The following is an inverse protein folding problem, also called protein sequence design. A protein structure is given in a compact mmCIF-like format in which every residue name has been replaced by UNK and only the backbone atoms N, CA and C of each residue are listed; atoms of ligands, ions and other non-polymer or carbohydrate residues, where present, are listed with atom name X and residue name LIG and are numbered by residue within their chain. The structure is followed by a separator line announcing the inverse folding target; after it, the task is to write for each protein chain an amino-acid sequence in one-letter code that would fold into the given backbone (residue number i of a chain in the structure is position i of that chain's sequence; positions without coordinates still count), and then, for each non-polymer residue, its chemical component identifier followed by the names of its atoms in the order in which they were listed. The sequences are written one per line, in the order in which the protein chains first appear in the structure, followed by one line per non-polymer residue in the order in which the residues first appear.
data_IF_872182438042
#
_entry.id   IF_872182438042
#
_cell.length_a   1.000
_cell.length_b   1.000
_cell.length_c   1.000
_cell.angle_alpha   90.00
_cell.angle_beta   90.00
_cell.angle_gamma   90.00
#
_symmetry.space_group_name_H-M   'P 1'
#
loop_
_entity.id
_entity.type
_entity.pdbx_description
1 polymer ?
#
# COMPACT_ATOMS: atom_id res chain seq x y z
N UNK A 1 -11.24 -39.05 2.13
CA UNK A 1 -10.47 -39.39 3.29
C UNK A 1 -10.47 -38.13 4.34
N UNK A 2 -11.59 -37.84 4.81
CA UNK A 2 -11.67 -36.49 5.62
C UNK A 2 -11.64 -37.05 6.97
N UNK A 3 -10.92 -36.81 7.95
CA UNK A 3 -11.03 -36.56 9.56
C UNK A 3 -9.62 -36.12 9.65
N UNK A 4 -9.90 -35.05 11.04
CA UNK A 4 -8.92 -34.84 11.79
C UNK A 4 -8.12 -33.71 11.45
N UNK A 5 -8.39 -32.25 11.69
CA UNK A 5 -7.83 -31.12 12.27
C UNK A 5 -8.76 -30.29 13.15
N UNK A 6 -9.59 -30.42 14.02
CA UNK A 6 -9.64 -29.57 14.93
C UNK A 6 -9.10 -29.29 16.02
N UNK A 7 -8.09 -29.34 16.10
CA UNK A 7 -7.62 -28.46 17.14
C UNK A 7 -7.80 -26.94 17.08
N UNK A 8 -7.91 -26.38 17.91
CA UNK A 8 -8.53 -24.97 18.53
C UNK A 8 -7.37 -24.33 18.26
N UNK A 9 -7.93 -23.76 16.68
CA UNK A 9 -6.49 -22.53 16.28
C UNK A 9 -6.47 -21.53 17.39
N UNK A 10 -5.48 -21.33 18.18
CA UNK A 10 -5.22 -19.89 18.83
C UNK A 10 -5.20 -19.03 18.47
N UNK A 11 -6.27 -18.15 17.86
CA UNK A 11 -6.90 -17.00 17.31
C UNK A 11 -5.31 -15.88 18.11
N UNK A 12 -4.82 -15.39 17.23
CA UNK A 12 -3.58 -14.24 17.16
C UNK A 12 -4.68 -13.17 18.57
N UNK A 13 -3.55 -12.60 19.50
CA UNK A 13 -4.67 -11.91 20.99
C UNK A 13 -4.02 -10.60 20.39
N UNK A 14 -4.31 -10.38 19.03
CA UNK A 14 -4.49 -8.45 18.45
C UNK A 14 -5.21 -7.93 18.71
N UNK A 15 -6.84 -8.72 18.95
CA UNK A 15 -7.81 -8.01 19.27
C UNK A 15 -8.23 -6.71 20.50
N UNK A 16 -7.22 -6.85 21.25
CA UNK A 16 -7.45 -6.72 22.95
C UNK A 16 -6.48 -5.88 22.70
N UNK A 17 -5.69 -5.16 21.71
CA UNK A 17 -4.35 -4.89 22.67
C UNK A 17 -4.05 -3.46 22.32
N UNK A 18 -3.88 -2.45 23.19
CA UNK A 18 -3.48 -0.92 22.80
C UNK A 18 -2.17 -1.07 22.30
N UNK A 19 -1.59 -0.09 21.33
CA UNK A 19 -0.26 -0.24 20.81
C UNK A 19 0.90 -0.12 21.96
N UNK A 20 0.71 0.60 23.49
CA UNK A 20 1.66 0.30 24.42
C UNK A 20 1.47 -1.25 25.08
N UNK A 21 0.37 -1.98 24.80
CA UNK A 21 0.62 -3.10 25.44
C UNK A 21 1.22 -4.71 24.06
N UNK A 22 1.34 -4.32 22.80
CA UNK A 22 1.97 -4.49 22.08
C UNK A 22 3.61 -4.67 22.31
N UNK A 23 3.99 -3.42 22.73
CA UNK A 23 5.70 -4.18 23.91
C UNK A 23 5.73 -4.86 25.28
N UNK A 24 4.49 -5.22 25.53
CA UNK A 24 4.60 -6.12 26.99
C UNK A 24 3.80 -7.44 26.89
N UNK A 25 3.40 -7.47 25.88
CA UNK A 25 2.78 -8.84 25.74
C UNK A 25 2.46 -9.44 23.94
N UNK A 26 2.58 -10.64 23.47
CA UNK A 26 2.92 -11.76 24.08
C UNK A 26 4.21 -13.02 22.95
N UNK A 27 4.18 -11.62 21.84
CA UNK A 27 5.40 -12.12 21.18
C UNK A 27 6.67 -12.54 22.00
N UNK A 28 6.87 -11.79 23.35
CA UNK A 28 8.03 -12.64 24.75
C UNK A 28 7.43 -13.76 24.92
N UNK A 29 6.47 -14.29 25.12
CA UNK A 29 6.09 -15.78 25.33
C UNK A 29 6.74 -16.38 24.48
N UNK A 30 6.60 -16.17 23.19
CA UNK A 30 6.65 -17.12 21.72
C UNK A 30 7.76 -17.33 21.62
N UNK A 31 8.75 -15.83 21.69
CA UNK A 31 10.21 -16.04 21.72
C UNK A 31 10.92 -16.59 23.16
N UNK A 32 10.22 -16.61 24.44
CA UNK A 32 11.06 -18.00 25.51
C UNK A 32 10.39 -18.96 25.48
N UNK A 33 9.45 -19.56 24.71
CA UNK A 33 8.99 -20.94 23.94
C UNK A 33 10.37 -21.38 23.03
N UNK A 34 10.22 -20.49 21.78
CA UNK A 34 11.62 -20.60 21.06
C UNK A 34 13.09 -20.84 21.67
N UNK A 35 13.16 -20.33 22.84
CA UNK A 35 14.27 -20.07 23.11
C UNK A 35 14.15 -21.52 24.24
N UNK A 36 13.83 -22.17 24.28
CA UNK A 36 13.47 -23.22 25.26
C UNK A 36 13.63 -24.62 24.31
N UNK A 37 12.58 -24.49 23.62
CA UNK A 37 12.34 -25.13 22.18
C UNK A 37 12.22 -24.89 20.85
N UNK A 38 12.67 -25.52 19.97
CA UNK A 38 12.49 -25.40 18.40
C UNK A 38 11.14 -25.48 18.23
N UNK A 39 10.68 -24.07 17.70
CA UNK A 39 9.17 -24.10 17.27
C UNK A 39 9.05 -24.39 16.30
N UNK A 40 7.44 -25.13 16.37
CA UNK A 40 6.86 -25.91 15.25
C UNK A 40 5.99 -25.10 14.22
N UNK A 41 5.39 -25.38 13.57
CA UNK A 41 3.96 -24.82 12.31
C UNK A 41 2.84 -24.74 13.65
N UNK A 42 2.11 -25.70 14.65
CA UNK A 42 1.42 -26.07 15.63
C UNK A 42 1.13 -24.93 16.32
N UNK A 43 2.43 -24.23 16.55
CA UNK A 43 2.64 -23.21 17.94
C UNK A 43 2.49 -22.13 17.14
N UNK A 44 2.41 -21.64 16.13
CA UNK A 44 1.99 -20.52 15.22
C UNK A 44 0.43 -19.82 15.32
N UNK A 45 0.36 -19.01 15.59
CA UNK A 45 -1.10 -18.27 15.72
C UNK A 45 -1.94 -18.21 14.24
N UNK A 46 -3.42 -18.62 14.66
CA UNK A 46 -3.70 -17.80 13.13
C UNK A 46 -3.34 -16.76 13.02
N UNK A 47 -3.66 -16.37 11.63
CA UNK A 47 -3.70 -14.77 11.07
C UNK A 47 -4.93 -14.30 11.22
N UNK A 48 -5.33 -13.25 11.52
CA UNK A 48 -6.54 -12.72 12.11
C UNK A 48 -7.57 -12.65 10.79
N UNK A 49 -8.51 -12.49 10.90
CA UNK A 49 -9.49 -12.61 9.76
C UNK A 49 -9.81 -11.40 8.77
N UNK A 50 -9.35 -10.32 9.04
CA UNK A 50 -8.97 -9.21 8.06
C UNK A 50 -8.10 -9.21 7.40
N UNK A 51 -7.00 -10.06 7.45
CA UNK A 51 -5.89 -10.49 7.25
C UNK A 51 -5.47 -11.38 6.31
N UNK A 52 -6.68 -12.37 6.15
CA UNK A 52 -7.11 -13.57 5.54
C UNK A 52 -7.00 -13.13 3.93
N UNK A 53 -6.55 -13.69 3.20
CA UNK A 53 -6.83 -14.28 1.52
C UNK A 53 -8.36 -14.33 1.11
N UNK A 54 -9.22 -14.78 2.25
CA UNK A 54 -10.20 -14.51 2.22
C UNK A 54 -11.36 -13.30 1.45
N UNK A 55 -10.58 -12.54 2.54
CA UNK A 55 -11.06 -10.73 2.82
C UNK A 55 -10.44 -10.04 2.24
N UNK A 56 -9.03 -10.19 1.73
CA UNK A 56 -8.21 -9.14 1.24
C UNK A 56 -8.33 -9.81 -0.60
N UNK A 57 -7.87 -10.86 -0.82
CA UNK A 57 -8.29 -11.24 -2.51
C UNK A 57 -9.54 -10.68 -3.29
N UNK A 58 -10.99 -10.75 -2.75
CA UNK A 58 -11.84 -10.63 -3.25
C UNK A 58 -12.42 -9.15 -3.30
N UNK A 59 -12.03 -8.29 -2.37
CA UNK A 59 -12.12 -6.81 -2.78
C UNK A 59 -11.15 -5.93 -3.63
N UNK A 60 -10.00 -6.21 -3.89
CA UNK A 60 -9.06 -6.22 -5.06
C UNK A 60 -9.59 -6.45 -6.77
N UNK A 61 -10.17 -8.22 -6.35
CA UNK A 61 -10.73 -8.59 -7.62
C UNK A 61 -11.63 -7.47 -8.08
N UNK A 62 -12.85 -7.51 -7.23
CA UNK A 62 -13.77 -6.94 -7.07
C UNK A 62 -13.91 -5.13 -7.58
N UNK A 63 -12.74 -4.57 -7.02
CA UNK A 63 -12.36 -3.18 -7.62
C UNK A 63 -11.72 -3.08 -9.09
N UNK A 64 -11.06 -4.04 -9.37
CA UNK A 64 -10.59 -4.87 -10.52
C UNK A 64 -11.18 -4.33 -11.70
N UNK A 65 -12.52 -5.58 -11.33
CA UNK A 65 -13.41 -5.95 -12.22
C UNK A 65 -14.57 -4.20 -12.62
N UNK A 66 -14.54 -3.47 -11.65
CA UNK A 66 -15.42 -2.00 -12.13
C UNK A 66 -14.16 -1.36 -12.74
N UNK A 67 -12.99 -1.27 -12.40
CA UNK A 67 -12.02 -0.33 -13.44
C UNK A 67 -11.96 -1.06 -14.69
N UNK A 68 -11.77 -2.20 -14.96
CA UNK A 68 -11.97 -3.18 -16.53
C UNK A 68 -13.69 -2.53 -17.10
N UNK A 69 -14.69 -2.83 -16.66
CA UNK A 69 -15.76 -2.37 -17.24
C UNK A 69 -15.97 -0.78 -17.17
N UNK A 70 -15.13 0.03 -16.60
CA UNK A 70 -15.48 1.76 -17.10
C UNK A 70 -14.28 1.68 -17.72
N UNK A 71 -13.16 1.46 -17.81
CA UNK A 71 -12.07 1.57 -19.14
C UNK A 71 -12.74 1.06 -20.41
N UNK A 72 -13.71 -0.10 -20.47
CA UNK A 72 -14.45 -0.72 -21.51
C UNK A 72 -15.23 0.06 -21.82
N UNK A 73 -16.52 0.28 -21.16
CA UNK A 73 -17.46 1.61 -21.82
C UNK A 73 -16.80 3.33 -22.51
N UNK A 74 -15.81 3.27 -21.61
CA UNK A 74 -15.13 4.72 -22.17
C UNK A 74 -14.50 4.43 -23.50
N UNK A 75 -14.07 3.30 -23.83
CA UNK A 75 -12.90 3.07 -25.27
C UNK A 75 -14.33 2.88 -26.32
N UNK A 76 -15.78 2.01 -25.64
CA UNK A 76 -17.08 2.05 -26.66
C UNK A 76 -17.64 2.90 -26.69
N UNK A 77 -17.54 4.01 -25.97
CA UNK A 77 -18.42 5.46 -25.79
C UNK A 77 -17.80 7.08 -27.25
N UNK A 78 -16.36 6.52 -26.97
CA UNK A 78 -14.99 7.17 -27.89
C UNK A 78 -15.42 6.10 -29.23
N UNK A 79 -15.73 5.26 -29.84
CA UNK A 79 -15.75 4.79 -30.81
C UNK A 79 -17.39 5.29 -31.40
N UNK A 80 -18.62 5.09 -30.48
CA UNK A 80 -19.88 5.46 -30.66
C UNK A 80 -20.03 7.33 -31.26
N UNK A 81 -19.31 7.88 -30.56
CA UNK A 81 -19.33 9.28 -30.67
C UNK A 81 -18.74 9.99 -32.29
N UNK A 82 -18.15 9.06 -32.50
CA UNK A 82 -17.44 9.79 -34.29
C UNK A 82 -18.64 8.83 -35.07
N UNK A 83 -19.63 9.33 -35.20
CA UNK A 83 -19.86 9.33 -37.09
C UNK A 83 -20.87 10.82 -37.17
N UNK A 84 -20.66 11.86 -38.30
CA UNK A 84 -21.40 11.94 -38.99
C UNK A 84 -21.04 13.00 -40.52
N UNK A 85 -20.89 12.04 -41.23
CA UNK A 85 -20.75 12.31 -42.62
C UNK A 85 -21.95 12.01 -43.55
N UNK A 86 -22.74 13.25 -44.13
CA UNK A 86 -23.93 12.58 -45.22
C UNK A 86 -22.94 13.53 -46.24
N UNK A 87 -23.34 12.59 -47.64
CA UNK A 87 -23.33 12.61 -48.90
C UNK A 87 -24.46 14.10 -49.54
N UNK A 88 -24.34 14.64 -50.03
CA UNK A 88 -23.68 14.96 -51.65
C UNK A 88 -24.04 16.04 -52.20
N UNK A 89 -24.03 16.46 -53.96
CA UNK A 89 -22.75 16.98 -54.26
C UNK A 89 -23.82 18.36 -55.04
N UNK A 90 -23.02 18.95 -55.01
CA UNK A 90 -23.26 20.43 -56.59
C UNK A 90 -22.29 22.12 -56.46
N UNK A 91 -21.49 21.77 -57.54
CA UNK A 91 -21.82 23.18 -58.01
C UNK A 91 -20.56 23.97 -58.10
N UNK A 92 -19.15 23.98 -58.22
CA UNK A 92 -18.27 25.13 -58.95
C UNK A 92 -17.77 26.04 -58.21
N UNK A 93 -16.46 26.29 -58.30
CA UNK A 93 -15.85 27.54 -58.62
C UNK A 93 -14.77 28.18 -57.32
N UNK A 94 -13.54 27.88 -57.67
CA UNK A 94 -12.44 28.65 -57.36
C UNK A 94 -11.98 28.75 -55.80
N UNK A 95 -10.28 28.28 -55.80
CA UNK A 95 -9.55 28.70 -55.59
C UNK A 95 -9.68 29.55 -53.44
N UNK A 96 -8.92 28.81 -52.64
CA UNK A 96 -8.37 28.86 -51.90
C UNK A 96 -7.47 28.03 -51.38
N UNK A 97 -6.39 28.43 -51.05
CA UNK A 97 -5.02 27.07 -50.15
C UNK A 97 -5.33 27.39 -49.03
N UNK A 98 -6.13 27.23 -47.67
CA UNK A 98 -5.78 27.02 -46.37
C UNK A 98 -7.23 26.31 -45.68
N UNK A 99 -7.07 24.67 -46.19
CA UNK A 99 -7.68 23.66 -45.52
C UNK A 99 -7.31 22.53 -45.33
N UNK A 100 -6.11 22.49 -45.31
CA UNK A 100 -5.27 21.22 -44.85
C UNK A 100 -4.38 21.66 -43.18
N UNK A 101 -4.73 22.85 -42.97
CA UNK A 101 -3.90 23.44 -41.72
C UNK A 101 -5.05 23.08 -39.93
N UNK A 102 -6.42 22.54 -40.11
CA UNK A 102 -6.94 21.89 -39.31
C UNK A 102 -7.07 20.94 -38.86
N UNK A 103 -6.68 19.86 -40.01
CA UNK A 103 -6.60 18.74 -40.24
C UNK A 103 -5.75 18.16 -39.28
N UNK A 104 -4.88 18.90 -39.09
CA UNK A 104 -3.44 17.90 -38.33
C UNK A 104 -3.32 18.46 -36.83
N UNK A 105 -4.03 19.34 -36.06
CA UNK A 105 -3.55 20.20 -34.74
C UNK A 105 -4.65 20.04 -33.88
N UNK A 106 -5.60 18.89 -34.06
CA UNK A 106 -6.77 18.82 -32.75
C UNK A 106 -7.82 17.50 -32.99
N UNK A 107 -6.69 16.31 -32.74
CA UNK A 107 -6.83 14.84 -31.97
C UNK A 107 -5.91 14.53 -31.49
N UNK A 108 -5.27 15.36 -30.24
CA UNK A 108 -4.11 14.55 -29.37
C UNK A 108 -4.96 13.36 -29.32
N UNK A 109 -3.58 12.01 -29.09
CA UNK A 109 -4.55 10.57 -29.24
C UNK A 109 -4.41 10.55 -27.63
N UNK A 110 -5.91 11.04 -27.32
CA UNK A 110 -6.52 10.67 -25.91
C UNK A 110 -6.55 9.01 -25.55
N UNK A 111 -5.17 8.91 -25.54
CA UNK A 111 -4.66 7.86 -24.55
C UNK A 111 -6.23 6.81 -24.07
N UNK A 112 -6.31 5.87 -25.24
CA UNK A 112 -6.98 4.37 -24.39
C UNK A 112 -6.50 4.18 -22.97
N UNK A 113 -7.44 4.66 -22.16
CA UNK A 113 -6.83 4.02 -20.85
C UNK A 113 -6.89 3.28 -20.40
N UNK A 114 -6.04 2.26 -20.64
CA UNK A 114 -5.68 0.70 -19.97
C UNK A 114 -6.17 0.29 -18.90
N UNK A 115 -6.95 0.16 -18.37
CA UNK A 115 -6.77 -0.27 -16.45
C UNK A 115 -5.50 -0.45 -15.73
N UNK A 116 -5.47 0.65 -15.48
CA UNK A 116 -4.15 0.23 -14.50
C UNK A 116 -3.95 -0.28 -13.12
N UNK A 117 -3.84 -1.23 -12.97
CA UNK A 117 -3.75 -2.16 -11.57
C UNK A 117 -3.22 -1.43 -10.65
N UNK A 118 -1.93 -0.37 -10.88
CA UNK A 118 -1.41 0.38 -9.89
C UNK A 118 -2.40 1.73 -9.22
N UNK A 119 -3.57 1.70 -9.44
CA UNK A 119 -4.67 2.43 -9.39
C UNK A 119 -5.55 2.10 -8.58
N UNK A 120 -5.96 1.10 -9.02
CA UNK A 120 -7.26 0.00 -8.60
C UNK A 120 -6.47 -0.51 -6.75
N UNK A 121 -4.86 -1.04 -7.26
CA UNK A 121 -4.06 -1.04 -5.90
C UNK A 121 -4.17 -0.09 -5.13
N UNK A 122 -4.00 1.15 -5.24
CA UNK A 122 -4.02 2.35 -4.50
C UNK A 122 -5.17 2.90 -4.14
N UNK A 123 -6.38 2.82 -4.96
CA UNK A 123 -7.52 3.18 -4.59
C UNK A 123 -8.28 2.20 -3.59
N UNK A 124 -7.71 0.96 -3.54
CA UNK A 124 -8.34 -0.42 -2.64
C UNK A 124 -7.46 -0.03 -1.18
N UNK A 125 -6.18 0.07 -1.23
CA UNK A 125 -5.13 -0.09 -0.19
C UNK A 125 -4.97 1.62 0.34
N UNK A 126 -5.26 2.63 -0.24
CA UNK A 126 -4.89 4.10 0.01
C UNK A 126 -5.25 5.06 1.40
N UNK A 127 -6.49 4.69 1.88
CA UNK A 127 -6.83 4.63 3.06
C UNK A 127 -6.22 4.36 4.39
N UNK A 128 -5.78 3.14 4.09
CA UNK A 128 -5.00 2.68 5.25
C UNK A 128 -3.50 2.96 5.18
N UNK A 129 -2.96 3.24 3.79
CA UNK A 129 -2.11 3.48 3.85
C UNK A 129 -1.66 4.91 4.12
N UNK A 130 -2.50 5.82 4.01
CA UNK A 130 -2.86 7.45 4.16
C UNK A 130 -2.51 7.53 5.72
N UNK A 131 -3.07 6.36 6.48
CA UNK A 131 -2.92 6.91 7.57
C UNK A 131 -1.31 6.54 8.03
N UNK A 132 -0.96 5.99 7.58
CA UNK A 132 0.67 5.56 7.69
C UNK A 132 1.12 7.04 7.28
N UNK A 133 1.35 7.54 6.34
CA UNK A 133 1.78 9.13 5.99
C UNK A 133 1.43 9.88 7.22
N UNK A 134 0.03 10.30 7.31
CA UNK A 134 -0.10 10.81 8.48
C UNK A 134 0.92 10.63 10.21
N UNK A 135 1.06 9.27 10.52
CA UNK A 135 1.85 9.51 11.76
C UNK A 135 3.67 9.48 11.01
N UNK A 136 3.94 9.43 9.68
CA UNK A 136 5.13 9.43 9.48
C UNK A 136 5.48 11.24 9.70
N UNK A 137 4.46 11.68 8.92
CA UNK A 137 4.66 13.01 8.89
C UNK A 137 4.90 13.87 10.37
N UNK A 138 4.00 13.17 11.32
CA UNK A 138 3.84 13.48 12.61
C UNK A 138 5.30 13.20 13.71
N UNK A 139 5.51 11.85 13.32
CA UNK A 139 7.06 11.92 13.65
C UNK A 139 7.93 12.70 13.18
N UNK A 140 8.47 13.22 11.98
CA UNK A 140 9.15 13.75 11.26
C UNK A 140 9.15 15.48 12.20
N UNK A 141 8.05 15.73 12.38
CA UNK A 141 7.50 17.17 12.72
C UNK A 141 8.34 16.99 14.36
N UNK A 142 8.34 15.57 15.49
CA UNK A 142 8.90 15.40 16.66
C UNK A 142 10.20 15.35 16.33
N UNK A 143 10.78 14.77 15.36
CA UNK A 143 12.05 14.73 15.28
C UNK A 143 12.92 15.86 15.43
N UNK A 144 12.43 17.10 14.98
CA UNK A 144 12.66 18.90 14.65
C UNK A 144 12.96 19.10 16.34
N UNK A 145 11.69 18.87 16.94
CA UNK A 145 11.78 19.05 18.60
C UNK A 145 12.87 18.36 19.37
N UNK A 146 13.57 17.46 19.35
CA UNK A 146 15.10 16.80 19.94
C UNK A 146 15.67 18.02 19.78
N UNK A 147 16.66 18.60 18.50
CA UNK A 147 17.63 19.46 18.60
C UNK A 147 17.15 21.04 19.37
N UNK A 148 15.77 20.65 19.45
CA UNK A 148 15.32 22.20 20.18
C UNK A 148 15.41 22.63 21.29
N UNK A 149 15.07 21.27 21.71
CA UNK A 149 14.71 21.23 23.33
C UNK A 149 16.71 20.80 24.00
N UNK A 150 17.41 20.31 23.04
CA UNK A 150 18.96 20.44 23.68
C UNK A 150 19.11 21.56 23.28
N UNK A 151 19.22 22.57 22.61
CA UNK A 151 19.27 23.94 22.51
C UNK A 151 18.62 24.76 23.45
N UNK A 152 17.94 24.76 24.00
CA UNK A 152 17.07 24.94 25.54
C UNK A 152 18.13 24.50 26.81
N UNK A 153 18.27 23.13 26.70
CA UNK A 153 19.52 22.90 27.48
C UNK A 153 21.14 23.20 27.58
N UNK A 154 21.24 23.78 26.09
CA UNK A 154 22.59 24.34 26.35
C UNK A 154 22.87 25.66 26.75
N UNK A 155 21.58 26.64 26.54
CA UNK A 155 20.94 27.85 26.78
C UNK A 155 20.96 27.47 28.60
N UNK A 156 20.44 26.75 28.97
CA UNK A 156 20.19 26.73 30.66
C UNK A 156 21.52 26.44 30.84
N UNK A 157 22.00 25.74 30.87
CA UNK A 157 24.00 25.36 31.22
C UNK A 157 24.49 26.29 31.42
N UNK A 158 24.25 27.54 29.90
CA UNK A 158 25.10 29.03 30.46
C UNK A 158 24.61 30.07 31.22
N UNK A 159 23.04 30.01 31.53
CA UNK A 159 23.39 30.50 32.43
C UNK A 159 22.74 30.24 34.03
N UNK A 160 23.64 30.93 34.93
CA UNK A 160 23.47 30.95 36.00
C UNK A 160 23.05 31.70 37.30
N UNK A 161 22.02 32.11 36.96
CA UNK A 161 21.08 33.04 37.29
C UNK A 161 19.63 32.06 37.50
N UNK A 162 19.90 30.69 36.58
CA UNK A 162 18.69 30.27 36.03
C UNK A 162 18.29 28.89 36.89
N UNK A 163 16.92 29.11 37.16
CA UNK A 163 16.23 28.21 38.26
C UNK A 163 16.62 26.51 38.30
N UNK A 164 17.15 26.12 39.26
CA UNK A 164 17.47 23.91 38.67
C UNK A 164 15.87 23.77 38.37
N UNK A 165 14.65 23.77 38.32
CA UNK A 165 14.11 23.09 37.97
C UNK A 165 13.26 23.09 36.74
N UNK A 166 13.63 24.34 35.86
CA UNK A 166 13.84 24.42 34.64
C UNK A 166 14.51 23.54 33.80
N UNK A 167 15.87 23.24 34.15
CA UNK A 167 16.52 22.07 33.75
C UNK A 167 16.29 20.64 33.62
N UNK A 168 15.25 20.31 35.03
CA UNK A 168 14.97 18.96 35.20
C UNK A 168 13.71 18.80 34.24
N UNK A 169 12.68 20.13 33.76
CA UNK A 169 11.69 20.01 33.03
C UNK A 169 11.87 19.50 31.45
N UNK A 170 13.25 20.40 31.20
CA UNK A 170 13.86 20.40 29.73
C UNK A 170 14.35 18.85 29.54
N UNK A 171 14.70 18.03 30.71
CA UNK A 171 15.87 16.36 30.46
C UNK A 171 14.47 15.85 30.40
N UNK A 172 13.53 16.14 31.19
CA UNK A 172 11.65 15.47 31.01
C UNK A 172 11.33 15.08 30.00
N UNK A 173 10.99 16.47 29.84
CA UNK A 173 10.18 16.80 28.10
C UNK A 173 11.27 15.95 27.11
N UNK A 174 12.01 15.98 26.76
CA UNK A 174 13.48 15.25 25.87
C UNK A 174 13.32 13.80 25.93
N UNK A 175 13.64 13.21 27.54
CA UNK A 175 13.11 12.12 27.68
C UNK A 175 11.68 11.48 26.94
N UNK A 176 10.61 12.34 27.21
CA UNK A 176 8.94 11.88 27.25
C UNK A 176 9.25 12.19 25.44
N UNK A 177 9.50 12.83 25.05
CA UNK A 177 10.15 13.03 23.42
C UNK A 177 10.61 12.10 22.71
N UNK A 178 11.43 11.64 23.25
CA UNK A 178 12.10 10.65 22.66
C UNK A 178 11.39 9.44 22.83
N UNK A 179 10.91 8.77 23.38
CA UNK A 179 9.90 7.69 24.24
C UNK A 179 8.56 7.84 22.96
N UNK A 180 7.72 8.90 22.69
CA UNK A 180 6.85 9.62 22.17
C UNK A 180 7.16 9.00 20.41
N UNK A 181 8.56 9.37 20.30
CA UNK A 181 9.06 9.57 18.86
C UNK A 181 9.35 7.84 18.45
N UNK A 182 9.81 7.15 19.46
CA UNK A 182 10.19 5.52 19.67
C UNK A 182 8.51 5.13 19.57
N UNK A 183 7.79 5.46 19.98
CA UNK A 183 6.71 5.07 19.88
C UNK A 183 5.53 5.10 18.45
N UNK A 184 5.77 5.80 17.96
CA UNK A 184 5.42 6.59 16.84
C UNK A 184 6.01 5.68 15.65
N UNK A 185 7.76 5.81 15.59
CA UNK A 185 7.76 5.22 15.03
C UNK A 185 7.54 3.33 14.57
N UNK A 186 7.72 2.75 15.87
CA UNK A 186 7.01 1.72 15.73
C UNK A 186 5.63 1.32 15.11
N UNK A 187 4.75 2.49 15.76
CA UNK A 187 3.46 2.16 15.15
C UNK A 187 3.50 1.99 13.61
N UNK A 188 4.19 2.99 13.20
CA UNK A 188 4.34 3.25 11.68
C UNK A 188 4.92 2.23 10.97
N UNK A 189 6.13 1.68 11.14
CA UNK A 189 6.38 0.47 10.65
C UNK A 189 5.45 -0.82 10.76
N UNK A 190 5.27 -1.13 12.17
CA UNK A 190 3.90 -2.17 11.87
C UNK A 190 2.80 -1.91 11.15
N UNK A 191 2.04 -0.61 11.00
CA UNK A 191 1.30 -0.29 9.99
C UNK A 191 1.98 -0.24 8.45
N UNK A 192 2.93 0.03 7.99
CA UNK A 192 3.76 -0.29 6.90
C UNK A 192 3.92 -2.01 6.50
N UNK A 193 4.44 -2.46 7.62
CA UNK A 193 4.03 -4.11 6.82
C UNK A 193 3.00 -4.58 7.22
N UNK A 194 2.15 -4.38 7.66
CA UNK A 194 0.58 -5.00 7.96
C UNK A 194 0.23 -4.66 6.20
N UNK A 195 0.18 -3.63 5.91
CA UNK A 195 0.10 -3.24 4.56
C UNK A 195 0.29 -3.52 3.61
N UNK A 196 1.75 -4.18 3.73
CA UNK A 196 2.54 -4.21 2.94
C UNK A 196 2.14 -5.56 2.24
N UNK A 197 2.20 -6.45 3.63
CA UNK A 197 1.70 -7.97 3.60
C UNK A 197 -0.07 -8.29 2.73
N UNK A 198 -0.65 -7.53 3.18
CA UNK A 198 -2.39 -7.40 2.71
C UNK A 198 -1.72 -7.41 0.94
N UNK A 199 -1.00 -6.06 0.73
CA UNK A 199 -1.16 -5.63 -0.89
C UNK A 199 -0.43 -7.17 -1.51
N UNK A 200 0.95 -7.58 -1.14
CA UNK A 200 1.38 -9.02 -1.17
C UNK A 200 0.45 -10.02 -1.26
N UNK A 201 -0.07 -10.34 -0.58
CA UNK A 201 -1.22 -11.57 -0.44
C UNK A 201 -2.64 -11.11 -1.58
N UNK A 202 -2.98 -9.51 -1.95
CA UNK A 202 -3.64 -9.62 -3.04
C UNK A 202 -3.67 -9.74 -4.52
N UNK A 203 -1.90 -9.54 -4.63
CA UNK A 203 -1.51 -9.73 -5.93
C UNK A 203 -1.41 -10.83 -6.11
N UNK A 204 -0.35 -11.93 -5.21
CA UNK A 204 -0.51 -13.06 -5.61
C UNK A 204 -1.81 -14.29 -5.43
N UNK A 205 -2.99 -13.71 -4.87
CA UNK A 205 -4.27 -14.24 -4.84
C UNK A 205 -4.70 -13.54 -6.14
N UNK A 206 -4.50 -12.59 -7.23
CA UNK A 206 -4.84 -12.26 -7.87
C UNK A 206 -4.32 -12.59 -9.36
N UNK A 207 -3.09 -12.95 -8.78
CA UNK A 207 -2.16 -13.34 -10.19
C UNK A 207 -2.69 -15.11 -10.31
N UNK A 208 -2.30 -15.96 -9.13
CA UNK A 208 -3.14 -17.11 -9.27
C UNK A 208 -4.10 -17.38 -9.60
N UNK A 209 -5.64 -16.60 -9.50
CA UNK A 209 -6.80 -16.61 -9.85
C UNK A 209 -6.80 -16.56 -11.44
N UNK A 210 -5.57 -15.26 -11.97
CA UNK A 210 -6.18 -15.34 -13.27
C UNK A 210 -5.01 -16.17 -14.34
N UNK A 211 -4.15 -17.02 -13.39
CA UNK A 211 -3.26 -18.17 -14.20
C UNK A 211 -4.00 -18.77 -14.35
N UNK A 212 -4.87 -19.83 -13.65
CA UNK A 212 -5.99 -21.03 -13.98
C UNK A 212 -6.77 -20.65 -14.83
N UNK A 213 -7.13 -19.16 -15.53
CA UNK A 213 -8.14 -19.06 -16.56
C UNK A 213 -7.84 -18.68 -17.55
N UNK A 214 -6.42 -18.42 -18.39
CA UNK A 214 -5.72 -18.03 -19.37
C UNK A 214 -5.40 -18.56 -19.94
N UNK A 215 -6.18 -18.04 -21.20
CA UNK A 215 -6.30 -18.75 -22.49
C UNK A 215 -5.13 -19.50 -23.27
N UNK A 216 -4.82 -20.70 -23.48
CA UNK A 216 -3.12 -21.02 -24.34
C UNK A 216 -3.21 -20.25 -25.11
N UNK A 217 -3.36 -19.67 -26.15
CA UNK A 217 -2.70 -18.22 -26.75
C UNK A 217 -1.71 -17.84 -25.75
N UNK A 218 -2.72 -17.15 -24.51
CA UNK A 218 -1.80 -16.18 -23.96
C UNK A 218 -0.55 -16.99 -23.02
N UNK A 219 -1.16 -18.13 -22.60
CA UNK A 219 -0.69 -19.45 -21.91
C UNK A 219 1.18 -19.69 -22.87
N UNK A 220 1.21 -19.28 -24.07
CA UNK A 220 2.40 -19.32 -24.59
C UNK A 220 2.97 -18.10 -24.85
N UNK A 221 2.50 -17.12 -24.60
CA UNK A 221 3.22 -16.25 -24.37
C UNK A 221 3.63 -15.66 -23.02
N UNK A 222 3.37 -16.09 -21.62
CA UNK A 222 3.81 -16.08 -20.53
C UNK A 222 4.52 -17.47 -20.06
N UNK A 223 5.40 -17.43 -19.58
CA UNK A 223 6.03 -18.82 -19.20
C UNK A 223 5.87 -19.49 -18.09
N UNK A 224 5.67 -20.46 -17.27
CA UNK A 224 5.26 -20.79 -16.18
C UNK A 224 5.74 -20.08 -15.01
N UNK A 225 7.46 -20.08 -15.25
CA UNK A 225 8.77 -19.91 -15.05
C UNK A 225 8.40 -18.12 -14.83
N UNK A 226 7.95 -17.27 -15.43
CA UNK A 226 7.60 -15.56 -15.27
C UNK A 226 6.13 -15.37 -14.37
N UNK A 227 5.23 -16.21 -14.64
CA UNK A 227 4.29 -16.31 -13.21
C UNK A 227 4.63 -16.53 -12.09
N UNK A 228 5.59 -17.69 -11.72
CA UNK A 228 5.79 -17.73 -10.47
C UNK A 228 7.40 -16.76 -10.04
N UNK A 229 7.65 -16.27 -11.22
CA UNK A 229 8.67 -15.14 -10.26
C UNK A 229 8.25 -13.81 -10.39
N UNK A 230 7.12 -13.80 -10.62
CA UNK A 230 6.11 -12.54 -10.38
C UNK A 230 5.16 -12.75 -9.13
N UNK A 231 5.03 -13.59 -8.95
CA UNK A 231 4.59 -14.08 -6.90
C UNK A 231 5.47 -14.08 -6.60
N UNK A 232 6.75 -14.43 -6.66
CA UNK A 232 7.83 -14.77 -5.44
C UNK A 232 8.67 -13.53 -5.56
N UNK A 233 9.18 -12.56 -6.60
CA UNK A 233 10.08 -11.82 -6.37
C UNK A 233 9.14 -10.38 -6.45
N UNK A 234 8.40 -10.19 -8.00
CA UNK A 234 7.91 -8.67 -7.94
C UNK A 234 6.73 -8.76 -6.50
N UNK A 235 6.11 -9.30 -6.35
CA UNK A 235 5.28 -9.66 -4.90
C UNK A 235 6.24 -8.82 -3.57
N UNK A 236 6.92 -9.45 -3.62
CA UNK A 236 8.45 -9.11 -2.38
C UNK A 236 8.55 -7.72 -2.53
N UNK A 237 8.82 -7.12 -3.91
CA UNK A 237 9.43 -6.08 -4.06
C UNK A 237 8.54 -5.17 -3.83
N UNK A 238 7.20 -5.32 -4.09
CA UNK A 238 6.06 -4.62 -3.95
C UNK A 238 5.73 -4.11 -2.29
N UNK A 239 5.88 -5.56 -1.19
CA UNK A 239 5.90 -5.40 0.19
C UNK A 239 6.92 -4.37 0.60
N UNK A 240 8.68 -4.75 0.19
CA UNK A 240 8.98 -4.38 0.45
C UNK A 240 9.11 -2.60 0.14
N UNK A 241 8.88 -2.20 -1.14
CA UNK A 241 8.81 -0.73 -1.80
C UNK A 241 7.65 -0.21 -0.93
N UNK A 242 6.74 -1.19 -0.13
CA UNK A 242 5.50 -0.28 0.52
C UNK A 242 6.25 0.40 1.75
N UNK A 243 7.14 -0.17 2.41
CA UNK A 243 7.81 0.37 3.39
C UNK A 243 8.66 1.42 3.41
N UNK A 244 9.15 1.56 2.30
CA UNK A 244 10.48 2.51 1.96
C UNK A 244 9.47 3.74 1.22
N UNK A 245 8.24 3.65 0.21
CA UNK A 245 7.58 4.62 -0.53
C UNK A 245 7.35 5.86 0.41
N UNK A 246 7.08 5.36 1.85
CA UNK A 246 6.77 7.17 3.00
C UNK A 246 8.32 7.47 3.18
N UNK A 247 9.13 7.26 2.95
CA UNK A 247 10.39 7.44 2.80
C UNK A 247 10.81 8.96 1.95
N UNK A 248 10.47 8.65 1.31
CA UNK A 248 10.56 9.43 -0.21
C UNK A 248 9.51 10.64 -0.62
#
# INVERSE_FOLDING_TARGET
MADSDSRSVRGAPQHSQCSLCLLLCPAPRMMVQGYRQPLESSDLWSLNKEDTSEEVVPVLINNWKKECAKSRKQSVQIMYASPKDPSKPKGSSQLDVNEEVEALIVKSPQQDKEPSLFKVLYKTFGPYFLMSFLFKALHDLMMFAGPEILKLIINFVNDREAPDWQGYFYTALLFVSSCLQTLVLHQYFHICFISGMRIKTAVVGAVYRKALVITNSARKSSTVGEIVNLMSVDAQRFMDLATYINMV
#
